data_IF_956064756528
#
_entry.id   IF_956064756528
#
_cell.length_a   1.000
_cell.length_b   1.000
_cell.length_c   1.000
_cell.angle_alpha   90.00
_cell.angle_beta   90.00
_cell.angle_gamma   90.00
#
_symmetry.space_group_name_H-M   'P 1'
#
loop_
_entity.id
_entity.type
_entity.pdbx_description
1 polymer ?
#
# COMPACT_ATOMS: atom_id res chain seq x y z
N UNK A 1 6.08 -6.16 10.24
CA UNK A 1 4.19 -6.50 9.57
C UNK A 1 3.84 -4.69 8.65
N UNK A 2 4.04 -4.72 7.69
CA UNK A 2 4.20 -3.36 7.29
C UNK A 2 2.96 -2.81 6.28
N UNK A 3 1.92 -2.17 7.21
CA UNK A 3 0.84 -1.77 7.13
C UNK A 3 0.58 -0.65 6.14
N UNK A 4 -1.04 -0.25 5.87
CA UNK A 4 -0.76 1.33 5.15
C UNK A 4 -0.92 2.64 6.10
N UNK A 5 -0.43 3.36 5.65
CA UNK A 5 -0.15 4.61 6.28
C UNK A 5 0.44 4.63 7.10
N UNK A 6 1.95 3.37 7.15
CA UNK A 6 3.26 3.42 7.30
C UNK A 6 4.08 4.07 6.32
N UNK A 7 4.97 4.76 7.13
CA UNK A 7 5.92 5.48 6.72
C UNK A 7 7.23 4.89 6.50
N UNK A 8 8.19 4.48 5.08
CA UNK A 8 9.07 3.74 5.08
C UNK A 8 10.37 4.55 3.90
N UNK A 9 11.35 4.40 3.95
CA UNK A 9 12.32 4.89 3.32
C UNK A 9 13.14 3.88 2.22
N UNK A 10 12.97 4.49 1.21
CA UNK A 10 13.52 3.79 0.12
C UNK A 10 14.75 4.83 -0.47
N UNK A 11 16.15 3.98 -0.70
CA UNK A 11 17.19 4.97 -1.25
C UNK A 11 16.87 6.24 -0.62
N UNK A 12 16.61 6.31 0.75
CA UNK A 12 17.31 7.63 1.49
C UNK A 12 15.85 9.11 1.24
N UNK A 13 15.04 8.50 0.54
CA UNK A 13 13.97 9.18 0.60
C UNK A 13 12.78 8.50 1.12
N UNK A 14 11.38 8.98 1.90
CA UNK A 14 10.99 9.11 2.69
C UNK A 14 9.34 8.91 1.81
N UNK A 15 8.81 7.92 2.14
CA UNK A 15 7.12 7.33 1.27
C UNK A 15 6.33 6.84 2.13
N UNK A 16 5.17 7.31 1.80
CA UNK A 16 3.86 6.46 2.51
C UNK A 16 3.29 5.04 1.88
N UNK A 17 3.21 4.25 3.02
CA UNK A 17 2.46 3.28 2.17
C UNK A 17 1.16 3.25 2.16
N UNK A 18 0.60 3.17 0.84
CA UNK A 18 -0.73 3.33 -0.18
C UNK A 18 -1.47 1.89 0.03
N UNK A 19 -1.10 0.76 -0.18
CA UNK A 19 -1.46 -0.13 -0.50
C UNK A 19 -0.64 -1.60 -0.31
N UNK A 20 -1.15 -2.86 0.23
CA UNK A 20 -0.11 -3.75 0.37
C UNK A 20 -0.97 -5.04 0.22
N UNK A 21 -0.18 -5.84 -0.96
CA UNK A 21 -0.53 -7.03 -2.16
C UNK A 21 -0.20 -7.94 -1.56
N UNK A 22 -1.09 -8.94 -1.67
CA UNK A 22 -0.54 -10.29 -1.31
C UNK A 22 -1.06 -11.11 -2.26
N UNK A 23 -0.22 -11.93 -3.21
CA UNK A 23 -0.47 -12.66 -3.94
C UNK A 23 0.00 -13.90 -3.90
N UNK A 24 -1.41 -14.83 -4.34
CA UNK A 24 -1.46 -16.11 -3.99
C UNK A 24 -1.28 -17.32 -5.25
N UNK A 25 -0.55 -18.23 -5.30
CA UNK A 25 -0.71 -19.05 -6.51
C UNK A 25 -1.35 -20.62 -5.85
N UNK A 26 -2.07 -21.03 -6.65
CA UNK A 26 -2.39 -22.51 -6.33
C UNK A 26 -2.10 -23.60 -6.56
N UNK A 27 -1.00 -24.48 -6.13
CA UNK A 27 0.16 -25.24 -6.03
C UNK A 27 -0.36 -26.52 -5.34
N UNK A 28 -0.78 -27.68 -5.91
CA UNK A 28 -1.01 -29.49 -5.23
C UNK A 28 -2.38 -28.81 -5.00
N UNK A 29 -3.30 -27.93 -4.72
CA UNK A 29 -4.80 -27.93 -3.82
C UNK A 29 -4.23 -26.77 -2.78
N UNK A 30 -3.70 -26.22 -2.89
CA UNK A 30 -3.16 -25.47 -2.00
C UNK A 30 -2.81 -23.80 -2.52
N UNK A 31 -3.52 -22.89 -1.54
CA UNK A 31 -2.91 -21.31 -1.98
C UNK A 31 -1.75 -21.22 -1.42
N UNK A 32 -0.96 -21.13 -1.94
CA UNK A 32 0.78 -20.64 -1.19
C UNK A 32 1.02 -19.00 -1.62
N UNK A 33 1.53 -18.44 -0.65
CA UNK A 33 1.94 -16.73 -1.04
C UNK A 33 3.10 -17.02 -1.92
N UNK A 34 2.76 -16.32 -3.00
CA UNK A 34 4.11 -15.96 -4.18
C UNK A 34 4.85 -14.68 -4.24
N UNK A 35 3.55 -13.51 -3.75
CA UNK A 35 4.24 -12.28 -3.96
C UNK A 35 4.29 -11.59 -3.31
N UNK A 36 4.54 -10.16 -1.90
CA UNK A 36 4.47 -9.64 -1.57
C UNK A 36 4.87 -8.53 -2.03
N UNK A 37 3.63 -7.40 -2.64
CA UNK A 37 3.76 -6.12 -3.33
C UNK A 37 3.72 -4.90 -2.77
N UNK A 38 4.48 -3.45 -2.50
CA UNK A 38 4.35 -2.36 -1.54
C UNK A 38 3.95 -1.64 -2.47
N UNK A 39 2.67 -0.71 -2.61
CA UNK A 39 2.51 0.34 -3.30
C UNK A 39 2.68 1.33 -2.33
N UNK A 40 3.60 2.28 -2.72
CA UNK A 40 4.11 3.37 -1.88
C UNK A 40 3.26 5.02 -2.98
N UNK A 41 3.48 6.27 -2.25
CA UNK A 41 3.00 7.36 -2.51
C UNK A 41 4.59 8.04 -1.51
N UNK A 42 5.03 8.91 -2.67
CA UNK A 42 5.05 10.84 -1.34
C UNK A 42 4.23 10.87 -0.60
N UNK A 43 4.91 11.74 0.80
CA UNK A 43 3.95 11.93 1.77
C UNK A 43 3.16 12.99 1.67
N UNK A 44 3.44 13.25 0.88
CA UNK A 44 2.40 14.92 0.24
C UNK A 44 1.29 14.11 -0.55
N UNK A 45 1.18 13.06 -1.59
CA UNK A 45 -0.01 12.58 -2.37
C UNK A 45 -0.54 11.68 -1.85
N UNK A 46 0.28 10.95 -0.55
CA UNK A 46 -0.93 10.42 0.33
C UNK A 46 -1.59 11.29 1.16
N UNK A 47 -1.02 12.48 1.71
CA UNK A 47 -2.30 13.15 2.19
C UNK A 47 -3.48 13.78 1.06
N UNK A 48 -2.97 14.34 0.07
CA UNK A 48 -3.89 14.76 -0.26
C UNK A 48 -4.94 13.81 -1.11
N UNK A 49 -4.35 12.86 -1.57
CA UNK A 49 -5.51 12.08 -1.80
C UNK A 49 -6.25 11.19 -0.95
N UNK A 50 -5.94 11.23 0.45
CA UNK A 50 -6.79 11.02 1.67
C UNK A 50 -7.73 12.09 2.25
N UNK A 51 -7.46 13.29 1.65
CA UNK A 51 -8.55 14.64 1.91
C UNK A 51 -9.72 14.22 0.84
N UNK A 52 -8.89 14.60 -0.70
CA UNK A 52 -10.12 14.34 -1.97
C UNK A 52 -11.28 13.33 -1.81
N UNK A 53 -10.56 11.88 -1.06
CA UNK A 53 -11.57 10.59 -0.68
C UNK A 53 -12.42 10.93 -0.12
N UNK A 54 -11.96 11.87 1.24
CA UNK A 54 -12.48 12.18 2.40
C UNK A 54 -13.84 13.17 1.72
N UNK A 55 -13.36 13.90 0.92
CA UNK A 55 -14.42 14.99 0.74
C UNK A 55 -15.55 14.20 -0.73
N UNK A 56 -15.17 13.31 -1.22
CA UNK A 56 -15.94 12.29 -2.16
C UNK A 56 -17.11 11.64 -0.91
N UNK A 57 -16.60 11.45 -0.23
CA UNK A 57 -17.35 10.08 0.98
C UNK A 57 -18.31 10.90 1.26
N UNK A 58 -17.73 12.58 1.67
CA UNK A 58 -18.89 13.36 2.06
C UNK A 58 -20.04 14.01 1.30
N UNK A 59 -20.20 13.67 -0.29
CA UNK A 59 -20.94 14.35 -0.93
C UNK A 59 -22.11 13.55 -1.45
#
# INVERSE_FOLDING_TARGET
NMQCGESITIEGKYYTISAVTHRYQLRNGRYEPSEKRLDVQSASRYILNLYLENLLDKS
#
